data_IF_508117454812
#
_entry.id   IF_508117454812
#
_cell.length_a   1.000
_cell.length_b   1.000
_cell.length_c   1.000
_cell.angle_alpha   90.00
_cell.angle_beta   90.00
_cell.angle_gamma   90.00
#
_symmetry.space_group_name_H-M   'P 1'
#
loop_
_entity.id
_entity.type
_entity.pdbx_description
1 polymer ?
#
# COMPACT_ATOMS: atom_id res chain seq x y z
N UNK A 1 11.96 -12.72 -12.75
CA UNK A 1 11.79 -13.30 -11.56
C UNK A 1 11.14 -12.34 -10.56
N UNK A 2 9.67 -13.00 -11.28
CA UNK A 2 8.25 -12.58 -10.20
C UNK A 2 8.40 -12.72 -9.25
N UNK A 3 7.88 -11.62 -8.21
CA UNK A 3 7.66 -11.38 -6.89
C UNK A 3 6.08 -12.07 -6.68
N UNK A 4 6.06 -13.63 -6.75
CA UNK A 4 4.44 -14.01 -6.40
C UNK A 4 5.01 -14.71 -5.09
N UNK A 5 4.32 -13.62 -4.27
CA UNK A 5 4.58 -13.55 -2.56
C UNK A 5 3.65 -15.06 -2.29
N UNK A 6 4.19 -15.98 -1.78
CA UNK A 6 4.45 -17.06 -1.66
C UNK A 6 3.14 -17.51 -0.42
N UNK A 7 1.96 -16.58 -1.05
CA UNK A 7 1.06 -16.98 0.16
C UNK A 7 0.26 -18.14 -0.44
N UNK A 8 0.15 -18.83 -1.82
CA UNK A 8 -0.34 -20.36 -1.81
C UNK A 8 0.29 -20.89 -1.82
N UNK A 9 1.59 -21.08 -1.99
CA UNK A 9 2.49 -22.54 -1.77
C UNK A 9 2.85 -23.28 -0.66
N UNK A 10 2.84 -21.76 0.21
CA UNK A 10 3.00 -22.10 2.17
C UNK A 10 1.79 -23.08 2.14
N UNK A 11 0.36 -21.88 2.05
CA UNK A 11 -1.11 -22.40 2.63
C UNK A 11 -1.36 -23.88 2.44
N UNK A 12 -0.83 -24.19 1.20
CA UNK A 12 -1.01 -25.46 0.87
C UNK A 12 0.12 -26.32 1.09
N UNK A 13 0.96 -26.20 1.53
CA UNK A 13 2.36 -27.12 2.31
C UNK A 13 1.84 -27.18 3.71
N UNK A 14 1.42 -26.65 4.70
CA UNK A 14 0.54 -26.01 5.63
C UNK A 14 -0.37 -27.04 5.68
N UNK A 15 -1.37 -27.07 4.98
CA UNK A 15 -2.59 -27.59 5.17
C UNK A 15 -2.34 -28.83 4.54
N UNK A 16 -1.40 -29.48 3.87
CA UNK A 16 -0.95 -30.62 3.66
C UNK A 16 -0.12 -31.53 4.79
N UNK A 17 0.74 -31.12 5.60
CA UNK A 17 1.50 -31.47 6.69
C UNK A 17 0.40 -31.14 8.03
N UNK A 18 -0.70 -30.79 8.05
CA UNK A 18 -1.60 -31.08 9.17
C UNK A 18 -2.62 -32.06 8.79
N UNK A 19 -3.37 -32.44 7.51
CA UNK A 19 -3.83 -33.26 7.36
C UNK A 19 -2.96 -34.81 7.46
N UNK A 20 -1.78 -34.53 7.21
CA UNK A 20 -0.71 -35.74 7.22
C UNK A 20 -0.67 -36.26 8.91
N UNK A 21 -0.78 -35.01 9.63
CA UNK A 21 -0.84 -35.27 11.22
C UNK A 21 -1.98 -35.76 11.97
N UNK A 22 -2.92 -35.42 11.45
CA UNK A 22 -4.20 -35.47 11.84
C UNK A 22 -5.01 -36.58 12.02
N UNK A 23 -4.72 -37.56 11.82
CA UNK A 23 -4.94 -38.89 12.44
C UNK A 23 -5.23 -38.93 14.03
N UNK A 24 -5.39 -37.62 14.88
CA UNK A 24 -5.43 -37.30 15.92
C UNK A 24 -6.61 -36.87 16.66
N UNK A 25 -7.59 -36.51 16.05
CA UNK A 25 -8.76 -35.78 16.17
C UNK A 25 -9.51 -36.25 17.60
N UNK A 26 -8.63 -36.30 18.55
CA UNK A 26 -9.44 -36.84 20.26
C UNK A 26 -9.16 -35.95 21.41
N UNK A 27 -8.45 -34.39 21.32
CA UNK A 27 -8.27 -33.91 22.49
C UNK A 27 -9.38 -32.29 22.37
N UNK A 28 -10.07 -32.25 23.04
CA UNK A 28 -10.78 -31.25 23.17
C UNK A 28 -9.88 -29.79 23.74
N UNK A 29 -9.62 -28.69 23.04
CA UNK A 29 -8.93 -27.82 23.02
C UNK A 29 -8.07 -27.29 21.99
N UNK A 30 -7.74 -28.33 21.10
CA UNK A 30 -6.92 -28.01 20.08
C UNK A 30 -7.10 -27.29 18.98
N UNK A 31 -9.21 -27.35 18.53
CA UNK A 31 -9.96 -26.83 17.76
C UNK A 31 -10.15 -25.47 17.69
N UNK A 32 -10.44 -25.07 19.42
CA UNK A 32 -10.37 -23.90 19.68
C UNK A 32 -9.38 -23.14 19.50
N UNK A 33 -7.87 -23.15 19.70
CA UNK A 33 -6.85 -22.68 18.89
C UNK A 33 -6.66 -21.92 17.59
N UNK A 34 -6.93 -22.92 16.74
CA UNK A 34 -6.95 -22.68 15.15
C UNK A 34 -8.03 -21.96 15.26
N UNK A 35 -9.51 -22.03 15.70
CA UNK A 35 -10.14 -20.95 15.17
C UNK A 35 -10.04 -19.56 15.50
N UNK A 36 -9.60 -19.45 16.95
CA UNK A 36 -8.55 -18.00 17.41
C UNK A 36 -7.85 -17.40 16.21
N UNK A 37 -6.85 -18.80 16.06
CA UNK A 37 -5.61 -18.21 14.99
C UNK A 37 -6.34 -17.88 13.19
N UNK A 38 -7.62 -18.51 13.02
CA UNK A 38 -8.36 -18.55 11.76
C UNK A 38 -8.91 -16.83 11.58
N UNK A 39 -9.69 -16.66 12.74
CA UNK A 39 -9.47 -14.84 13.01
C UNK A 39 -8.41 -14.09 13.28
N UNK A 40 -8.02 -14.21 13.15
CA UNK A 40 -6.90 -12.92 13.88
C UNK A 40 -6.06 -12.88 12.16
N UNK A 41 -6.20 -14.33 11.73
CA UNK A 41 -5.78 -14.41 9.78
C UNK A 41 -6.54 -13.50 9.35
N UNK A 42 -7.70 -13.71 9.31
CA UNK A 42 -8.93 -13.20 9.02
C UNK A 42 -9.03 -11.62 9.06
N UNK A 43 -8.79 -10.89 10.27
CA UNK A 43 -8.48 -9.73 10.74
C UNK A 43 -7.30 -9.00 10.00
N UNK A 44 -6.28 -9.89 10.00
CA UNK A 44 -5.13 -9.04 8.95
C UNK A 44 -5.36 -8.73 7.57
N UNK A 45 -6.49 -9.71 7.07
CA UNK A 45 -6.07 -9.80 5.81
C UNK A 45 -7.70 -9.29 5.25
N UNK A 46 -8.55 -8.75 6.12
CA UNK A 46 -9.77 -8.09 5.79
C UNK A 46 -9.97 -7.06 6.39
N UNK A 47 -8.62 -6.19 7.35
CA UNK A 47 -9.03 -5.11 7.88
C UNK A 47 -7.52 -4.16 7.69
N UNK A 48 -7.04 -4.91 7.07
CA UNK A 48 -5.35 -4.78 6.61
C UNK A 48 -4.56 -4.34 7.68
N UNK A 49 -4.99 -4.77 9.56
CA UNK A 49 -4.16 -4.54 9.98
C UNK A 49 -2.76 -5.31 10.09
N UNK A 50 -1.82 -4.29 10.34
CA UNK A 50 -0.76 -5.03 10.77
C UNK A 50 -0.39 -5.93 11.90
N UNK A 51 0.40 -6.82 11.32
CA UNK A 51 0.91 -8.10 11.99
C UNK A 51 2.09 -8.65 12.52
N UNK A 52 1.96 -9.49 12.97
CA UNK A 52 3.89 -9.97 13.35
C UNK A 52 3.19 -11.96 13.22
N UNK A 53 3.30 -12.61 12.10
CA UNK A 53 3.49 -14.43 12.09
C UNK A 53 4.80 -14.70 12.86
N UNK A 54 4.89 -15.31 13.81
CA UNK A 54 5.84 -16.35 14.62
C UNK A 54 5.96 -17.23 14.57
N UNK A 55 6.83 -18.25 14.03
CA UNK A 55 7.08 -19.69 14.30
C UNK A 55 7.83 -20.01 14.90
N UNK A 56 7.53 -21.16 16.11
CA UNK A 56 8.90 -21.58 16.79
C UNK A 56 8.71 -23.30 16.65
N UNK A 57 9.10 -24.05 17.37
CA UNK A 57 9.27 -25.83 17.98
C UNK A 57 7.78 -25.92 18.39
N UNK A 58 7.46 -25.10 19.54
CA UNK A 58 6.11 -25.05 19.82
C UNK A 58 4.89 -24.68 19.15
N UNK A 59 5.09 -24.47 17.50
CA UNK A 59 3.93 -23.79 17.38
C UNK A 59 3.84 -22.28 16.56
N UNK A 60 2.46 -21.89 16.15
CA UNK A 60 2.17 -20.80 15.76
C UNK A 60 1.66 -19.87 16.44
N UNK A 61 2.10 -18.43 16.29
CA UNK A 61 1.12 -17.29 16.36
C UNK A 61 1.02 -16.36 15.76
N UNK A 62 0.22 -15.57 15.98
CA UNK A 62 0.14 -14.33 15.38
C UNK A 62 -0.38 -13.24 16.43
N UNK A 63 0.29 -12.18 16.28
CA UNK A 63 0.28 -10.82 17.00
C UNK A 63 -0.08 -9.57 16.12
N UNK A 64 -1.22 -8.97 15.89
CA UNK A 64 -2.08 -8.08 15.65
C UNK A 64 -1.13 -6.87 16.04
N UNK A 65 -1.19 -5.69 15.57
CA UNK A 65 -0.51 -4.76 15.35
C UNK A 65 0.39 -4.41 16.08
N UNK A 66 1.24 -5.28 15.99
CA UNK A 66 3.15 -4.83 16.28
C UNK A 66 3.41 -5.35 14.54
N UNK A 67 4.61 -4.38 15.21
CA UNK A 67 5.47 -4.02 13.69
C UNK A 67 6.90 -5.06 14.15
N UNK A 68 7.29 -5.38 12.93
CA UNK A 68 8.87 -5.77 13.03
C UNK A 68 9.44 -4.71 12.06
N UNK A 69 10.84 -4.84 12.19
CA UNK A 69 11.68 -4.62 10.88
C UNK A 69 11.11 -4.97 9.46
N UNK A 70 11.44 -4.07 8.56
CA UNK A 70 10.79 -5.03 7.30
C UNK A 70 12.07 -6.11 6.15
N UNK A 71 12.39 -7.02 7.52
CA UNK A 71 13.12 -8.45 7.66
C UNK A 71 12.60 -9.39 7.74
N UNK A 72 12.28 -10.20 7.41
CA UNK A 72 12.19 -11.42 8.23
C UNK A 72 13.01 -11.73 9.15
N UNK A 73 12.73 -12.28 10.23
CA UNK A 73 13.75 -12.48 11.71
C UNK A 73 13.60 -14.00 11.73
N UNK A 74 15.02 -15.13 11.45
CA UNK A 74 15.01 -16.05 11.53
C UNK A 74 16.55 -16.08 12.49
N UNK A 75 16.12 -16.90 13.79
CA UNK A 75 16.82 -17.27 15.42
C UNK A 75 16.73 -19.14 15.47
N UNK A 76 18.28 -19.43 15.05
CA UNK A 76 18.34 -20.88 15.02
C UNK A 76 19.55 -21.20 15.83
N UNK A 77 18.87 -21.31 17.03
CA UNK A 77 19.79 -22.08 18.62
C UNK A 77 20.19 -23.36 18.43
N UNK A 78 19.22 -24.53 18.28
CA UNK A 78 19.21 -25.75 18.06
C UNK A 78 18.18 -26.35 17.74
N UNK A 79 17.77 -27.39 17.02
CA UNK A 79 16.32 -28.30 16.58
C UNK A 79 15.12 -28.18 17.07
N UNK A 80 15.19 -27.92 18.65
CA UNK A 80 14.19 -27.53 19.51
C UNK A 80 14.08 -25.99 19.67
N UNK A 81 15.38 -25.33 19.48
CA UNK A 81 15.18 -23.51 20.00
C UNK A 81 15.40 -22.96 18.32
N UNK A 82 14.24 -22.59 18.00
CA UNK A 82 14.29 -21.51 17.05
C UNK A 82 13.49 -21.07 16.27
N UNK A 83 13.33 -19.63 16.03
CA UNK A 83 12.08 -18.28 16.25
C UNK A 83 12.56 -18.26 14.46
N UNK A 84 11.47 -17.93 13.94
CA UNK A 84 10.74 -17.59 12.66
C UNK A 84 10.02 -16.40 12.57
N UNK A 85 10.08 -15.15 12.50
CA UNK A 85 9.14 -14.09 12.83
C UNK A 85 9.32 -13.11 11.07
N UNK A 86 7.55 -13.08 10.46
CA UNK A 86 7.69 -12.19 9.30
C UNK A 86 6.30 -11.32 9.66
N UNK A 87 6.38 -9.83 8.91
CA UNK A 87 5.65 -8.92 9.33
C UNK A 87 5.04 -9.25 7.98
N UNK A 88 3.10 -9.59 8.79
CA UNK A 88 2.39 -9.66 7.74
C UNK A 88 1.01 -8.00 7.99
N UNK A 89 0.34 -8.34 7.01
CA UNK A 89 -0.83 -6.95 6.92
C UNK A 89 0.00 -5.54 6.32
N UNK A 90 1.05 -5.60 6.09
CA UNK A 90 1.27 -4.18 5.43
C UNK A 90 0.68 -4.36 3.93
N UNK A 91 0.11 -3.86 3.72
CA UNK A 91 -0.49 -3.56 2.11
C UNK A 91 -0.13 -2.10 1.63
N UNK A 92 0.80 -2.00 0.56
CA UNK A 92 1.26 -0.26 0.11
C UNK A 92 -0.23 0.07 -0.12
N UNK A 93 -0.90 1.11 0.22
CA UNK A 93 -1.65 1.50 -0.22
C UNK A 93 -1.58 2.47 -1.39
N UNK A 94 -2.16 2.96 -2.22
CA UNK A 94 -2.70 4.17 -3.25
C UNK A 94 -3.89 4.21 -3.40
N UNK A 95 -3.72 6.13 -2.94
CA UNK A 95 -4.88 6.73 -3.46
C UNK A 95 -4.45 7.47 -4.57
N UNK A 96 -5.07 7.40 -5.51
CA UNK A 96 -5.45 8.14 -7.16
C UNK A 96 -6.23 9.21 -6.64
N UNK A 97 -5.91 10.63 -6.83
CA UNK A 97 -6.82 11.97 -6.34
C UNK A 97 -6.83 12.21 -7.96
N UNK A 98 -7.84 12.40 -8.20
CA UNK A 98 -8.49 12.12 -9.76
C UNK A 98 -8.87 11.21 -10.60
N UNK A 99 -9.95 10.57 -10.92
CA UNK A 99 -10.36 9.74 -12.02
C UNK A 99 -9.95 9.28 -13.13
N UNK A 100 -9.07 10.35 -13.98
CA UNK A 100 -9.14 10.72 -15.36
C UNK A 100 -8.08 9.68 -16.10
N UNK A 101 -7.77 9.69 -16.91
CA UNK A 101 -7.17 8.52 -17.74
C UNK A 101 -5.89 8.28 -16.98
N UNK A 102 -4.81 9.16 -17.01
CA UNK A 102 -4.01 8.49 -16.22
C UNK A 102 -4.04 7.82 -15.04
N UNK A 103 -5.05 7.87 -14.30
CA UNK A 103 -5.36 7.64 -12.91
C UNK A 103 -5.40 5.88 -13.09
N UNK A 104 -6.72 6.05 -14.10
CA UNK A 104 -7.24 4.42 -14.98
C UNK A 104 -5.99 3.82 -15.49
N UNK A 105 -4.93 4.62 -16.15
CA UNK A 105 -3.59 3.58 -16.46
C UNK A 105 -3.04 3.08 -15.47
N UNK A 106 -2.12 3.92 -14.65
CA UNK A 106 -1.62 3.89 -13.39
C UNK A 106 -2.78 2.98 -12.42
N UNK A 107 -3.66 2.42 -11.99
CA UNK A 107 -4.37 1.60 -11.47
C UNK A 107 -4.00 0.27 -12.04
N UNK A 108 -4.05 0.09 -13.22
CA UNK A 108 -3.84 -1.17 -13.93
C UNK A 108 -1.88 -1.59 -13.65
N UNK A 109 -1.48 -0.73 -13.87
CA UNK A 109 0.28 -1.12 -13.36
C UNK A 109 -0.39 -1.09 -11.52
N UNK A 110 -0.56 -0.76 -10.96
CA UNK A 110 -0.16 -0.49 -9.39
C UNK A 110 -0.85 -1.86 -9.21
N UNK A 111 -1.71 -2.50 -9.66
CA UNK A 111 -2.75 -3.59 -9.42
C UNK A 111 -1.68 -4.87 -9.71
N UNK A 112 -0.70 -4.64 -11.06
CA UNK A 112 0.23 -5.86 -10.90
C UNK A 112 1.88 -5.49 -10.02
N UNK A 113 1.61 -4.53 -9.29
CA UNK A 113 2.93 -4.41 -7.87
C UNK A 113 2.29 -4.41 -6.90
N UNK A 114 0.78 -5.43 -6.35
CA UNK A 114 0.20 -5.75 -5.42
C UNK A 114 0.16 -4.22 -4.59
N UNK A 115 -0.67 -3.41 -4.97
CA UNK A 115 -1.25 -2.31 -4.44
C UNK A 115 -2.39 -2.44 -3.77
N UNK A 116 -3.32 -2.19 -2.90
CA UNK A 116 -4.52 -1.70 -2.55
C UNK A 116 -4.87 -0.25 -3.32
N UNK A 117 -5.53 -0.33 -4.14
CA UNK A 117 -6.21 0.89 -4.77
C UNK A 117 -7.34 1.75 -4.40
N UNK A 118 -7.03 3.05 -4.38
CA UNK A 118 -8.24 3.73 -3.81
C UNK A 118 -8.28 4.52 -4.74
N UNK A 119 -8.86 5.40 -5.60
CA UNK A 119 -9.47 6.24 -6.62
C UNK A 119 -10.56 7.09 -5.38
N UNK A 120 -9.99 8.46 -6.06
CA UNK A 120 -10.79 9.24 -5.15
C UNK A 120 -11.35 10.53 -6.14
N UNK A 121 -12.65 10.57 -6.59
CA UNK A 121 -13.34 11.83 -7.39
C UNK A 121 -14.54 12.69 -6.92
N UNK A 122 -14.26 13.83 -7.36
CA UNK A 122 -15.33 14.69 -6.71
C UNK A 122 -16.76 14.71 -8.27
N UNK A 123 -16.03 14.52 -8.99
CA UNK A 123 -16.58 14.36 -10.50
C UNK A 123 -17.79 13.20 -10.29
N UNK A 124 -18.77 13.55 -10.97
CA UNK A 124 -20.10 12.20 -10.87
C UNK A 124 -19.21 11.41 -11.99
N UNK A 125 -19.25 10.22 -12.09
CA UNK A 125 -19.31 9.06 -12.58
C UNK A 125 -18.56 9.13 -14.65
N UNK A 126 -17.14 10.10 -14.13
CA UNK A 126 -16.32 10.13 -15.26
C UNK A 126 -16.31 8.77 -15.68
N UNK A 127 -16.03 8.06 -17.13
CA UNK A 127 -16.07 6.91 -17.87
C UNK A 127 -15.08 5.94 -17.23
N UNK A 128 -13.69 6.46 -17.25
CA UNK A 128 -12.51 5.95 -16.94
C UNK A 128 -13.03 5.84 -15.17
N UNK A 129 -14.29 6.09 -14.53
CA UNK A 129 -13.91 5.62 -13.39
C UNK A 129 -14.71 4.32 -13.48
N UNK A 130 -15.48 3.99 -14.07
CA UNK A 130 -16.18 3.22 -14.62
C UNK A 130 -15.76 2.01 -15.37
N UNK A 131 -15.01 1.89 -16.02
CA UNK A 131 -13.77 1.24 -16.30
C UNK A 131 -12.48 0.45 -15.89
N UNK A 132 -12.16 1.42 -14.50
CA UNK A 132 -11.00 1.45 -13.63
C UNK A 132 -11.29 0.24 -12.82
N UNK A 133 -11.72 -1.31 -13.67
CA UNK A 133 -11.54 -2.31 -12.44
C UNK A 133 -11.13 -3.01 -11.84
N UNK A 134 -9.15 -2.11 -11.88
CA UNK A 134 -7.95 -2.84 -11.11
C UNK A 134 -8.16 -1.88 -9.94
N UNK A 135 -9.23 -0.91 -9.71
CA UNK A 135 -9.16 0.33 -8.21
C UNK A 135 -9.92 -0.76 -7.53
N UNK A 136 -9.92 -1.01 -6.11
CA UNK A 136 -10.84 -2.02 -5.42
C UNK A 136 -11.52 -1.06 -4.57
N UNK A 137 -11.21 0.38 -4.61
CA UNK A 137 -12.26 1.11 -3.88
C UNK A 137 -12.33 2.42 -4.80
N UNK A 138 -13.91 3.33 -5.10
CA UNK A 138 -14.15 4.26 -5.85
C UNK A 138 -14.74 5.01 -5.01
N UNK A 139 -14.24 6.11 -4.81
CA UNK A 139 -14.96 7.04 -3.52
C UNK A 139 -15.06 8.57 -3.96
N UNK A 140 -16.31 9.13 -3.88
CA UNK A 140 -16.82 9.68 -4.54
C UNK A 140 -16.70 11.35 -2.61
N UNK A 141 -15.37 11.64 -2.73
CA UNK A 141 -15.50 12.96 -1.44
C UNK A 141 -14.82 14.33 -2.13
N UNK A 142 -15.24 14.74 -1.51
CA UNK A 142 -15.14 16.39 -1.75
C UNK A 142 -13.36 16.37 -1.23
N UNK A 143 -12.74 17.47 -2.24
CA UNK A 143 -11.20 17.11 -2.08
C UNK A 143 -10.80 18.10 -0.90
N UNK A 144 -11.46 18.75 -0.76
CA UNK A 144 -11.75 19.24 0.75
C UNK A 144 -11.40 18.66 2.07
N UNK A 145 -12.20 17.41 2.27
CA UNK A 145 -12.16 15.99 3.23
C UNK A 145 -11.53 15.18 2.78
N UNK A 146 -10.15 15.18 2.17
CA UNK A 146 -9.03 13.96 1.79
C UNK A 146 -8.58 13.93 2.95
N UNK A 147 -8.60 15.40 3.63
CA UNK A 147 -6.77 14.92 5.25
C UNK A 147 -7.98 13.96 5.85
N UNK A 148 -9.18 13.94 5.67
CA UNK A 148 -9.71 13.11 6.67
C UNK A 148 -10.30 11.28 6.11
N UNK A 149 -10.10 11.15 5.17
CA UNK A 149 -10.03 9.66 4.58
C UNK A 149 -8.46 9.31 3.97
N UNK A 150 -7.46 9.70 3.92
CA UNK A 150 -6.28 9.47 4.01
C UNK A 150 -5.47 8.87 5.00
N UNK A 151 -5.57 7.76 5.86
CA UNK A 151 -5.01 7.55 6.91
C UNK A 151 -3.22 8.16 6.93
N UNK A 152 -2.89 8.54 8.00
CA UNK A 152 -1.11 8.36 8.36
C UNK A 152 -0.53 6.99 8.25
N UNK A 153 0.16 6.48 7.34
CA UNK A 153 1.31 5.39 7.64
C UNK A 153 1.98 5.26 6.72
N UNK A 154 3.35 4.75 7.15
CA UNK A 154 4.46 4.54 6.12
C UNK A 154 4.05 3.27 5.05
N UNK A 155 2.75 3.02 4.70
CA UNK A 155 2.33 1.93 3.54
C UNK A 155 1.52 3.31 2.78
N UNK A 156 1.45 4.21 2.72
CA UNK A 156 0.20 4.88 2.48
C UNK A 156 1.42 5.93 1.04
N UNK A 157 0.78 6.17 -0.40
CA UNK A 157 1.18 6.65 -1.48
C UNK A 157 0.34 7.46 -2.42
N UNK A 158 0.34 8.71 -2.18
CA UNK A 158 -0.87 9.28 -2.78
C UNK A 158 -0.42 9.85 -4.35
N UNK A 159 -0.88 10.02 -4.94
CA UNK A 159 -0.88 10.59 -6.24
C UNK A 159 -1.72 11.64 -6.73
N UNK A 160 -1.63 12.69 -6.75
CA UNK A 160 -2.21 13.65 -7.05
C UNK A 160 -2.20 13.84 -8.68
N UNK A 161 -3.59 14.11 -9.10
CA UNK A 161 -3.79 13.72 -10.79
C UNK A 161 -5.14 13.92 -11.17
N UNK A 162 -5.01 15.47 -10.06
CA UNK A 162 -6.54 16.47 -10.97
C UNK A 162 -6.41 17.27 -12.05
N UNK A 163 -7.93 17.92 -12.25
CA UNK A 163 -8.05 18.48 -13.54
C UNK A 163 -7.00 19.89 -13.27
N UNK A 164 -7.10 20.52 -12.09
CA UNK A 164 -7.04 21.57 -12.20
C UNK A 164 -5.68 22.06 -11.12
N UNK A 165 -5.11 23.45 -11.13
CA UNK A 165 -3.85 23.49 -9.80
C UNK A 165 -4.56 23.98 -8.74
N UNK A 166 -5.71 24.53 -8.55
CA UNK A 166 -6.45 24.76 -6.93
C UNK A 166 -7.26 23.69 -6.76
N UNK A 167 -7.33 22.85 -7.17
CA UNK A 167 -7.71 21.22 -6.51
C UNK A 167 -6.37 20.82 -6.51
N UNK A 168 -5.67 20.59 -7.35
CA UNK A 168 -3.93 19.85 -6.77
C UNK A 168 -3.54 20.54 -5.28
N UNK A 169 -3.56 22.14 -5.62
CA UNK A 169 -2.71 22.82 -4.17
C UNK A 169 -3.87 22.29 -2.98
N UNK A 170 -5.35 22.51 -2.88
CA UNK A 170 -5.64 22.15 -2.36
C UNK A 170 -5.90 20.70 -1.13
N UNK A 171 -5.26 19.85 -2.37
CA UNK A 171 -5.16 18.50 -1.94
C UNK A 171 -3.78 18.21 -1.25
N UNK A 172 -2.72 18.90 -1.93
CA UNK A 172 -1.47 19.03 -1.46
C UNK A 172 -1.04 19.73 0.27
N UNK A 173 -2.22 20.81 0.14
CA UNK A 173 -2.20 21.18 1.42
C UNK A 173 -2.62 20.44 2.70
N UNK A 174 -3.76 19.63 2.43
CA UNK A 174 -4.07 18.67 3.61
C UNK A 174 -3.09 17.46 3.67
N UNK A 175 -2.00 17.33 3.51
CA UNK A 175 -1.10 15.43 2.89
C UNK A 175 -0.27 16.00 3.31
N UNK A 176 0.60 17.16 3.20
CA UNK A 176 2.11 18.05 3.03
C UNK A 176 2.78 17.37 4.26
N UNK A 177 1.70 17.38 5.37
CA UNK A 177 2.53 17.52 6.92
C UNK A 177 2.53 16.03 7.52
N UNK A 178 1.31 15.36 6.57
CA UNK A 178 0.88 13.57 7.49
C UNK A 178 2.03 12.55 6.94
N UNK A 179 2.45 11.71 8.23
CA UNK A 179 2.92 10.77 7.86
C UNK A 179 2.58 9.81 6.96
N UNK A 180 3.51 9.99 5.64
CA UNK A 180 2.83 9.24 5.10
C UNK A 180 4.12 9.09 3.56
N UNK A 181 4.29 7.85 2.83
CA UNK A 181 5.72 7.39 2.29
C UNK A 181 5.85 8.26 1.16
N UNK A 182 4.66 8.58 0.21
CA UNK A 182 4.71 8.92 -1.17
C UNK A 182 3.45 10.31 -1.28
N UNK A 183 4.02 11.32 -1.09
CA UNK A 183 3.19 12.36 -2.53
C UNK A 183 3.22 13.02 -3.22
N UNK A 184 2.86 12.50 -4.08
CA UNK A 184 3.36 12.76 -5.49
C UNK A 184 2.68 13.85 -6.35
N UNK A 185 2.70 14.95 -7.08
CA UNK A 185 1.89 15.87 -8.26
C UNK A 185 1.98 15.60 -9.67
N UNK A 186 1.09 15.34 -9.88
CA UNK A 186 1.39 14.98 -11.45
C UNK A 186 1.40 16.44 -12.56
N UNK A 187 1.96 17.39 -13.36
CA UNK A 187 1.62 18.21 -13.66
C UNK A 187 3.19 18.71 -14.63
N UNK A 188 3.56 20.13 -14.96
CA UNK A 188 4.62 20.22 -15.54
C UNK A 188 5.53 20.86 -14.29
N UNK A 189 6.72 20.94 -14.59
CA UNK A 189 8.19 21.76 -13.59
C UNK A 189 7.37 22.97 -13.41
N UNK A 190 6.76 23.71 -14.07
CA UNK A 190 5.92 24.95 -14.15
C UNK A 190 4.67 24.63 -13.05
N UNK A 191 3.96 23.90 -12.96
CA UNK A 191 3.10 23.58 -12.48
C UNK A 191 3.32 23.23 -11.17
N UNK A 192 4.27 22.01 -10.68
CA UNK A 192 4.55 22.30 -9.63
C UNK A 192 5.84 23.44 -8.67
N UNK A 193 6.42 24.17 -9.37
CA UNK A 193 6.59 25.08 -8.52
C UNK A 193 6.07 26.09 -8.24
N UNK A 194 4.84 26.26 -9.01
CA UNK A 194 3.42 27.34 -8.60
C UNK A 194 2.72 26.36 -7.28
N UNK A 195 3.03 25.37 -7.51
CA UNK A 195 1.94 24.58 -6.47
C UNK A 195 2.46 25.55 -5.11
N UNK A 196 4.01 24.81 -5.40
CA UNK A 196 4.84 25.16 -4.16
C UNK A 196 5.13 26.39 -3.33
N UNK A 197 5.69 27.34 -4.31
CA UNK A 197 5.35 29.09 -4.05
C UNK A 197 3.94 29.18 -3.60
N UNK A 198 2.76 28.94 -3.52
CA UNK A 198 1.70 29.24 -3.70
C UNK A 198 1.18 28.54 -1.81
N UNK A 199 2.17 27.48 -1.66
CA UNK A 199 1.94 27.07 -0.37
C UNK A 199 3.64 27.32 0.64
N UNK A 200 3.93 28.22 0.29
CA UNK A 200 5.38 28.89 1.27
C UNK A 200 5.02 29.38 2.01
N UNK A 201 3.59 30.31 2.23
CA UNK A 201 3.45 30.84 3.53
C UNK A 201 2.49 30.01 4.61
N UNK A 202 2.06 28.85 4.13
CA UNK A 202 1.34 27.71 4.81
C UNK A 202 2.04 26.31 4.95
N UNK A 203 2.92 26.07 4.70
CA UNK A 203 3.52 24.97 4.87
C UNK A 203 5.29 25.00 4.92
N UNK A 204 5.42 24.32 5.95
CA UNK A 204 7.08 24.37 6.51
C UNK A 204 8.04 23.86 5.35
N UNK A 205 9.15 24.50 5.45
CA UNK A 205 10.65 23.91 3.87
C UNK A 205 10.38 22.39 3.76
N UNK A 206 10.20 21.65 5.25
CA UNK A 206 10.50 20.65 5.14
C UNK A 206 9.16 19.76 4.53
N UNK A 207 7.83 20.23 4.49
CA UNK A 207 6.59 19.67 3.95
C UNK A 207 6.55 20.05 2.66
N UNK A 208 7.40 21.34 2.37
CA UNK A 208 7.01 21.41 0.65
C UNK A 208 8.31 20.54 0.36
N UNK A 209 9.17 19.98 0.67
CA UNK A 209 10.52 18.88 0.19
C UNK A 209 9.47 18.05 0.26
N UNK A 210 8.63 17.70 1.03
CA UNK A 210 7.66 16.27 0.64
C UNK A 210 6.80 16.17 -0.52
N UNK A 211 6.54 17.08 -0.75
CA UNK A 211 5.60 17.13 -2.10
C UNK A 211 6.72 16.74 -3.19
N UNK A 212 6.48 16.08 -3.95
CA UNK A 212 7.34 15.60 -5.02
C UNK A 212 6.02 15.91 -6.57
N UNK A 213 6.80 16.42 -7.37
CA UNK A 213 6.36 16.72 -8.56
C UNK A 213 7.58 16.59 -9.21
N UNK A 214 7.21 16.88 -11.03
CA UNK A 214 6.42 16.09 -11.45
C UNK A 214 6.71 14.58 -11.02
N UNK A 215 5.64 13.91 -11.37
CA UNK A 215 5.83 12.29 -10.86
C UNK A 215 6.16 11.76 -12.34
N UNK A 216 6.74 10.52 -11.90
CA UNK A 216 7.29 9.37 -13.21
C UNK A 216 8.79 10.21 -13.25
N UNK A 217 9.75 9.28 -13.74
CA UNK A 217 10.84 9.06 -14.23
C UNK A 217 10.43 9.86 -15.53
N UNK A 218 12.43 11.08 -15.99
CA UNK A 218 12.30 11.34 -17.23
C UNK A 218 12.03 11.14 -18.74
N UNK A 219 11.36 10.09 -18.69
CA UNK A 219 11.65 9.18 -20.15
C UNK A 219 10.50 9.86 -21.15
N UNK A 220 10.55 11.09 -21.15
CA UNK A 220 9.53 11.86 -22.34
C UNK A 220 8.03 11.15 -22.89
N UNK A 221 7.65 10.43 -21.71
CA UNK A 221 6.20 10.21 -21.68
C UNK A 221 5.32 11.27 -21.84
N UNK A 222 4.05 10.90 -22.90
CA UNK A 222 3.36 11.51 -23.50
C UNK A 222 2.21 10.82 -22.98
N UNK A 223 1.74 9.70 -23.71
CA UNK A 223 0.70 8.87 -23.48
C UNK A 223 0.13 8.83 -22.11
N UNK A 224 -0.83 8.17 -21.42
CA UNK A 224 -1.68 7.95 -20.00
C UNK A 224 -0.81 6.75 -20.01
N UNK A 225 -0.63 5.66 -20.76
CA UNK A 225 0.05 4.30 -20.56
C UNK A 225 1.56 4.54 -20.00
N UNK A 226 2.37 5.55 -21.26
CA UNK A 226 3.89 5.85 -20.73
C UNK A 226 4.37 6.68 -19.50
N UNK A 227 2.73 7.36 -18.97
CA UNK A 227 3.01 8.07 -17.93
C UNK A 227 3.04 7.35 -16.84
N UNK A 228 1.83 6.51 -16.60
CA UNK A 228 1.93 5.55 -15.67
C UNK A 228 3.40 4.70 -15.96
N UNK A 229 3.66 4.03 -16.40
CA UNK A 229 5.21 3.44 -16.86
C UNK A 229 5.97 4.32 -15.84
N UNK A 230 6.31 5.15 -16.30
CA UNK A 230 7.04 6.45 -15.50
C UNK A 230 7.23 6.72 -14.06
N UNK A 231 5.83 6.70 -13.69
CA UNK A 231 5.44 6.81 -12.23
C UNK A 231 5.66 5.66 -11.35
N UNK A 232 4.97 4.38 -12.13
CA UNK A 232 5.86 3.46 -11.56
C UNK A 232 7.27 3.06 -11.77
N UNK A 233 7.71 3.02 -12.48
CA UNK A 233 9.25 2.86 -12.20
C UNK A 233 10.08 3.89 -11.02
N UNK A 234 9.48 4.91 -10.88
CA UNK A 234 9.90 6.04 -9.78
C UNK A 234 9.60 5.73 -8.60
N UNK A 235 8.22 4.83 -8.66
CA UNK A 235 8.00 4.22 -7.37
C UNK A 235 8.84 2.94 -6.73
N UNK A 236 8.94 2.03 -8.12
CA UNK A 236 10.40 0.90 -8.05
C UNK A 236 11.67 1.49 -7.29
N UNK A 237 11.72 2.55 -7.75
CA UNK A 237 13.37 3.29 -7.54
C UNK A 237 13.43 4.03 -5.88
N UNK A 238 12.23 4.29 -5.60
CA UNK A 238 12.00 4.61 -4.34
C UNK A 238 11.69 3.40 -3.14
N UNK A 239 10.93 2.42 -3.60
CA UNK A 239 10.68 1.38 -2.44
C UNK A 239 12.28 0.71 -2.32
N UNK A 240 12.79 0.66 -3.47
CA UNK A 240 14.25 -0.19 -3.53
C UNK A 240 15.07 0.61 -2.87
N UNK A 241 15.12 1.63 -3.06
CA UNK A 241 16.46 2.65 -2.55
C UNK A 241 16.37 2.74 -0.84
N UNK A 242 15.26 2.30 0.24
CA UNK A 242 15.11 2.06 1.46
C UNK A 242 15.90 0.75 1.59
N UNK A 243 17.60 0.66 2.21
CA UNK A 243 17.94 -0.48 2.75
C UNK A 243 17.08 -1.71 3.31
N UNK A 244 17.38 -2.57 2.80
CA UNK A 244 16.08 -3.86 3.15
C UNK A 244 17.07 -4.18 4.52
#
# INVERSE_FOLDING_TARGET
>A
MSGTRPFAACYFAVLKRQAELEGRHSQAGAWERDIKLYRQFAEISLNKTPGVISVTPNGFQLQLQQTLPWQTQFHLQSENDWLYQEAVGFYKQAYLIGGGHVSLALSKILATLDFDITVIDEQDNPDTLAHNHYAHRKLRIPYREIGNTIPESNQVFVFIMTHSHKTDKQVAEQLADKRIRYLGVLGSRKKIEQLKANLETRLSVESLQRIRGPIGLPIKSHTPAEIAVSIAAELIQILNADPQ
#
